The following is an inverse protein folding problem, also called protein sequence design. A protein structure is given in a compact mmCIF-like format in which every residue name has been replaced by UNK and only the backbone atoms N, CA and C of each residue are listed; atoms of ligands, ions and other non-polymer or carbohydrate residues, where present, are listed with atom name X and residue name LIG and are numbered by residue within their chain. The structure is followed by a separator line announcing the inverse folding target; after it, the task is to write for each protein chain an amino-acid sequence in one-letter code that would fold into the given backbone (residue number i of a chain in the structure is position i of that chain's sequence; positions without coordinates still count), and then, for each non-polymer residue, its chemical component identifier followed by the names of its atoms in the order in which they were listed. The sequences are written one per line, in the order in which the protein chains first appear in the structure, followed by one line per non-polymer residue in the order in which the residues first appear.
data_IF_287721761620
#
_entry.id   IF_287721761620
#
_cell.length_a   1.000
_cell.length_b   1.000
_cell.length_c   1.000
_cell.angle_alpha   90.00
_cell.angle_beta   90.00
_cell.angle_gamma   90.00
#
_symmetry.space_group_name_H-M   'P 1'
#
loop_
_entity.id
_entity.type
_entity.pdbx_description
1 polymer ?
#
# COMPACT_ATOMS: atom_id res chain seq x y z
N UNK A 1 -4.57 -2.88 41.65
CA UNK A 1 -3.21 -1.61 41.42
C UNK A 1 -2.09 -3.03 40.78
N UNK A 2 -2.16 -3.59 39.14
CA UNK A 2 -1.50 -4.75 38.67
C UNK A 2 -1.77 -4.49 37.23
N UNK A 3 -0.49 -4.13 36.15
CA UNK A 3 0.65 -4.44 36.19
C UNK A 3 0.92 -4.17 34.90
N UNK A 4 1.61 -3.10 34.44
CA UNK A 4 1.60 -2.91 33.11
C UNK A 4 2.97 -3.60 32.52
N UNK A 5 2.27 -4.79 32.66
CA UNK A 5 3.93 -5.92 31.44
C UNK A 5 3.56 -5.57 29.97
N UNK A 6 4.58 -4.61 29.40
CA UNK A 6 5.50 -4.82 28.23
C UNK A 6 5.51 -6.35 28.00
N UNK A 7 4.57 -7.17 26.80
CA UNK A 7 4.83 -8.24 26.94
C UNK A 7 4.80 -7.99 25.09
N UNK A 8 6.33 -9.07 24.54
CA UNK A 8 6.49 -9.08 23.14
C UNK A 8 5.37 -8.82 22.13
N UNK A 9 5.04 -8.94 21.08
CA UNK A 9 4.81 -9.32 19.98
C UNK A 9 5.26 -8.36 19.07
N UNK A 10 6.43 -8.16 18.71
CA UNK A 10 7.12 -8.25 17.35
C UNK A 10 6.64 -9.17 16.41
N UNK A 11 5.82 -9.24 15.38
CA UNK A 11 5.68 -9.43 14.35
C UNK A 11 5.96 -11.03 14.21
N UNK A 12 4.95 -12.27 14.64
CA UNK A 12 4.68 -13.19 14.44
C UNK A 12 4.17 -13.73 13.02
N UNK A 13 4.60 -14.08 11.97
CA UNK A 13 4.14 -14.60 10.51
C UNK A 13 3.81 -15.84 10.69
N UNK A 14 2.92 -16.10 11.83
CA UNK A 14 1.65 -17.37 11.83
C UNK A 14 0.31 -16.61 11.22
N UNK A 15 0.09 -16.15 10.33
CA UNK A 15 -0.78 -15.99 9.38
C UNK A 15 -1.39 -17.38 9.36
N UNK A 16 -2.22 -17.62 10.21
CA UNK A 16 -3.09 -19.26 10.49
C UNK A 16 -3.92 -19.19 9.48
N UNK A 17 -3.28 -20.61 8.47
CA UNK A 17 -3.64 -21.46 7.08
C UNK A 17 -3.57 -22.88 7.80
N UNK A 18 -4.73 -22.90 8.33
CA UNK A 18 -5.61 -24.29 9.05
C UNK A 18 -6.52 -24.76 8.40
N UNK A 19 -6.16 -25.37 6.71
CA UNK A 19 -6.85 -26.20 5.80
C UNK A 19 -6.78 -26.00 4.48
N UNK A 20 -6.21 -26.94 4.24
CA UNK A 20 -5.68 -27.46 2.61
C UNK A 20 -5.68 -26.68 1.85
N UNK A 21 -4.70 -26.40 1.74
CA UNK A 21 -4.20 -25.89 0.18
C UNK A 21 -4.06 -27.06 -0.65
N UNK A 22 -4.61 -27.79 -1.15
CA UNK A 22 -4.64 -28.36 -2.73
C UNK A 22 -5.28 -27.96 -3.46
N UNK A 23 -5.38 -26.94 -4.26
CA UNK A 23 -5.54 -26.58 -5.72
C UNK A 23 -4.71 -25.93 -6.61
N UNK A 24 -4.28 -27.17 -7.39
CA UNK A 24 -2.80 -26.76 -8.40
C UNK A 24 -2.96 -25.16 -8.78
N UNK A 25 -1.49 -24.97 -8.64
CA UNK A 25 -0.94 -23.97 -9.22
C UNK A 25 -0.17 -24.16 -10.58
N UNK A 26 -0.84 -24.41 -11.94
CA UNK A 26 -0.07 -24.81 -12.89
C UNK A 26 0.92 -23.56 -13.11
N UNK A 27 2.32 -24.30 -12.80
CA UNK A 27 3.78 -24.02 -12.75
C UNK A 27 3.71 -22.77 -14.69
N UNK A 28 2.98 -21.64 -14.43
CA UNK A 28 3.06 -21.30 -15.77
C UNK A 28 4.71 -19.95 -15.12
N UNK A 29 5.77 -19.85 -16.03
CA UNK A 29 6.28 -19.16 -15.69
C UNK A 29 5.70 -17.80 -15.93
N UNK A 30 4.72 -17.05 -15.35
CA UNK A 30 4.67 -15.88 -15.15
C UNK A 30 5.43 -14.61 -14.97
N UNK A 31 5.40 -13.98 -16.77
CA UNK A 31 6.10 -12.37 -16.59
C UNK A 31 5.33 -11.73 -15.42
N UNK A 32 6.94 -10.98 -14.98
CA UNK A 32 6.67 -10.91 -13.73
C UNK A 32 5.27 -9.72 -13.82
N UNK A 33 4.44 -9.34 -14.03
CA UNK A 33 3.47 -8.30 -14.12
C UNK A 33 3.18 -7.53 -12.94
N UNK A 34 3.58 -6.33 -12.53
CA UNK A 34 3.35 -5.38 -11.01
C UNK A 34 2.29 -5.70 -10.88
N UNK A 35 0.90 -5.83 -11.65
CA UNK A 35 -0.09 -5.70 -11.30
C UNK A 35 -0.81 -6.89 -10.18
N UNK A 36 0.04 -8.49 -10.28
CA UNK A 36 -0.21 -9.24 -9.59
C UNK A 36 0.33 -9.32 -8.34
N UNK A 37 0.86 -8.41 -7.78
CA UNK A 37 1.53 -7.64 -6.86
C UNK A 37 0.29 -6.89 -5.59
N UNK A 38 -0.33 -6.38 -6.64
CA UNK A 38 -1.35 -5.41 -6.14
C UNK A 38 -2.60 -6.47 -5.08
N UNK A 39 -2.41 -7.65 -5.16
CA UNK A 39 -3.55 -8.71 -4.44
C UNK A 39 -3.27 -8.44 -2.93
N UNK A 40 -1.96 -8.51 -2.77
CA UNK A 40 -1.23 -7.99 -1.16
C UNK A 40 -0.83 -6.61 -0.74
N UNK A 41 -0.84 -5.97 -1.20
CA UNK A 41 -1.37 -4.93 -0.83
C UNK A 41 -2.80 -4.22 -0.40
N UNK A 42 -4.38 -5.31 -1.29
CA UNK A 42 -5.41 -5.14 -1.01
C UNK A 42 -5.92 -5.87 0.07
N UNK A 43 -4.88 -6.83 0.13
CA UNK A 43 -5.44 -7.56 1.51
C UNK A 43 -4.90 -7.27 2.80
N UNK A 44 -3.75 -6.55 2.93
CA UNK A 44 -3.16 -5.77 3.77
C UNK A 44 -3.52 -4.83 4.52
N UNK A 45 -4.00 -4.00 3.40
CA UNK A 45 -4.67 -2.61 3.85
C UNK A 45 -6.54 -1.96 4.35
N UNK A 46 -6.68 -3.65 4.17
CA UNK A 46 -8.05 -3.88 4.34
C UNK A 46 -8.38 -4.92 5.64
N UNK A 47 -7.23 -4.98 6.04
CA UNK A 47 -7.28 -5.90 7.47
C UNK A 47 -7.18 -5.06 8.59
N UNK A 48 -8.53 -4.99 9.09
CA UNK A 48 -9.11 -4.24 10.25
C UNK A 48 -8.40 -4.00 11.39
N UNK A 49 -7.11 -5.05 11.66
CA UNK A 49 -6.10 -5.00 12.44
C UNK A 49 -5.02 -4.04 12.40
N UNK A 50 -4.89 -4.10 10.73
CA UNK A 50 -3.85 -2.99 10.44
C UNK A 50 -4.52 -1.97 10.20
N UNK A 51 -6.07 -1.76 9.53
CA UNK A 51 -6.71 -0.04 9.81
C UNK A 51 -6.74 0.15 11.59
N UNK A 52 -6.71 -0.47 12.04
CA UNK A 52 -6.69 -0.11 13.89
C UNK A 52 -5.52 0.18 13.99
N UNK A 53 -4.17 -0.34 13.70
CA UNK A 53 -3.54 0.32 14.11
C UNK A 53 -2.67 1.59 13.20
N UNK A 54 -3.27 1.48 12.04
CA UNK A 54 -3.01 3.11 11.36
C UNK A 54 -3.96 3.69 12.22
N UNK A 55 -4.70 3.94 12.63
CA UNK A 55 -5.82 4.45 13.33
C UNK A 55 -6.46 5.30 12.67
N UNK A 56 -7.12 4.45 11.44
CA UNK A 56 -8.07 4.94 10.92
C UNK A 56 -9.45 4.76 11.47
N UNK A 57 -10.16 6.06 11.23
CA UNK A 57 -11.51 6.05 12.16
C UNK A 57 -12.82 4.92 11.61
N UNK A 58 -12.94 4.28 12.13
CA UNK A 58 -14.10 3.86 12.24
C UNK A 58 -15.38 3.69 11.67
N UNK A 59 -16.05 3.31 10.20
CA UNK A 59 -17.00 3.83 9.75
C UNK A 59 -16.66 5.28 8.26
N UNK A 60 -15.29 5.38 8.56
CA UNK A 60 -15.07 6.44 7.38
C UNK A 60 -14.40 5.82 6.30
N UNK A 61 -13.90 4.65 6.64
CA UNK A 61 -13.27 3.99 4.82
C UNK A 61 -13.48 2.01 5.25
N UNK A 62 -14.52 1.72 4.98
CA UNK A 62 -14.95 0.17 4.52
C UNK A 62 -13.70 -0.51 3.74
N UNK A 63 -13.67 0.02 2.79
CA UNK A 63 -12.38 -0.56 1.80
C UNK A 63 -11.54 0.52 1.26
N UNK A 64 -10.26 0.05 1.77
CA UNK A 64 -9.26 0.99 0.81
C UNK A 64 -8.82 0.38 -0.77
N UNK A 65 -8.73 1.48 -1.53
CA UNK A 65 -8.59 1.35 -2.80
C UNK A 65 -7.04 2.11 -3.34
N UNK A 66 -6.25 1.72 -3.93
CA UNK A 66 -5.13 2.37 -4.33
C UNK A 66 -5.24 3.83 -4.89
N UNK A 67 -6.29 3.58 -6.21
CA UNK A 67 -6.84 4.30 -6.80
C UNK A 67 -7.71 4.38 -6.87
N UNK A 68 -8.33 6.00 -6.25
CA UNK A 68 -9.45 6.35 -6.90
C UNK A 68 -9.51 7.00 -7.98
N UNK A 69 -10.77 5.64 -8.68
CA UNK A 69 -11.03 6.17 -10.25
C UNK A 69 -12.07 7.29 -10.64
N UNK A 70 -12.69 7.36 -9.34
CA UNK A 70 -14.20 8.32 -9.55
C UNK A 70 -13.87 9.89 -9.49
N UNK A 71 -12.28 10.18 -8.81
CA UNK A 71 -11.61 11.76 -8.74
C UNK A 71 -11.64 12.15 -10.27
N UNK A 72 -13.03 13.01 -10.36
CA UNK A 72 -12.57 14.19 -11.35
C UNK A 72 -11.89 15.17 -11.47
N UNK A 73 -10.50 14.65 -11.97
CA UNK A 73 -9.79 15.90 -12.00
C UNK A 73 -10.12 16.90 -13.54
N UNK A 74 -10.19 18.45 -13.66
CA UNK A 74 -10.74 18.87 -14.48
C UNK A 74 -9.91 19.47 -15.80
N UNK A 75 -8.60 19.23 -15.40
CA UNK A 75 -7.11 19.72 -16.40
C UNK A 75 -5.87 18.89 -15.89
N UNK A 76 -5.35 18.69 -16.57
CA UNK A 76 -3.76 18.79 -16.54
C UNK A 76 -3.23 19.61 -16.80
N UNK A 77 -1.73 20.06 -16.47
CA UNK A 77 -0.73 21.14 -16.40
C UNK A 77 -0.32 20.79 -18.43
N UNK A 78 -0.16 21.18 -19.15
CA UNK A 78 0.60 20.75 -20.44
C UNK A 78 2.19 20.38 -20.33
N UNK A 79 2.43 20.83 -19.35
CA UNK A 79 4.04 20.23 -19.35
C UNK A 79 4.71 20.80 -18.05
N UNK A 80 5.79 19.60 -17.03
CA UNK A 80 6.36 20.19 -15.41
C UNK A 80 7.11 20.85 -16.37
N UNK A 81 8.02 21.15 -17.17
CA UNK A 81 9.39 21.34 -17.16
C UNK A 81 9.61 22.80 -16.92
N UNK A 82 8.79 23.94 -17.20
CA UNK A 82 8.92 24.93 -16.61
C UNK A 82 8.99 25.31 -14.87
N UNK A 83 8.38 24.47 -14.19
CA UNK A 83 8.51 24.27 -12.91
C UNK A 83 10.06 23.49 -12.44
N UNK A 84 10.30 22.71 -13.10
CA UNK A 84 11.48 22.01 -12.48
C UNK A 84 12.53 22.93 -13.06
N UNK A 85 12.59 24.17 -14.01
CA UNK A 85 14.11 24.72 -14.36
C UNK A 85 13.75 26.24 -12.77
N UNK A 86 12.79 26.07 -12.87
CA UNK A 86 12.70 27.32 -11.60
C UNK A 86 12.72 26.74 -10.64
N UNK A 87 12.59 25.11 -10.37
CA UNK A 87 13.54 24.49 -8.93
C UNK A 87 14.34 24.65 -9.01
N UNK A 88 15.59 24.29 -9.91
CA UNK A 88 16.94 23.95 -10.34
C UNK A 88 17.35 25.13 -9.61
N UNK A 89 16.92 26.50 -9.86
CA UNK A 89 17.35 27.75 -9.11
C UNK A 89 17.55 27.90 -7.81
N UNK A 90 16.90 26.76 -6.87
CA UNK A 90 16.76 26.79 -5.46
C UNK A 90 17.72 25.76 -5.44
N UNK A 91 18.42 26.04 -3.77
CA UNK A 91 19.26 25.20 -3.19
C UNK A 91 18.51 23.69 -2.59
N UNK A 92 18.03 23.24 -4.15
CA UNK A 92 17.03 21.69 -3.83
C UNK A 92 17.50 20.87 -4.48
N UNK A 93 17.59 19.87 -3.97
CA UNK A 93 18.40 18.78 -4.50
C UNK A 93 17.28 17.65 -5.48
N UNK A 94 17.55 17.52 -6.58
CA UNK A 94 16.46 16.80 -7.79
C UNK A 94 16.97 15.13 -8.01
N UNK A 95 16.41 14.42 -7.96
CA UNK A 95 16.46 13.11 -8.52
C UNK A 95 15.66 12.36 -9.48
N UNK A 96 15.77 12.23 -10.53
CA UNK A 96 14.90 11.52 -11.33
C UNK A 96 15.89 10.33 -12.00
N UNK A 97 15.03 8.96 -11.48
CA UNK A 97 15.43 8.03 -12.00
C UNK A 97 14.13 7.30 -13.30
N UNK A 98 15.03 6.06 -14.28
CA UNK A 98 14.54 5.38 -15.04
C UNK A 98 13.82 4.32 -14.67
#
# INVERSE_FOLDING_TARGET
MYGRHISHQVVHWKIIYRTNFRTFIPHVPRPWCRHFNYVYIYKWANDETVQDALHIRKGTKKHWERCNKTLAYSYNVKSSVDYHRNLTKKPYRALIFR
#
